data_IF_359869864435
#
_entry.id   IF_359869864435
#
_cell.length_a   1.000
_cell.length_b   1.000
_cell.length_c   1.000
_cell.angle_alpha   90.00
_cell.angle_beta   90.00
_cell.angle_gamma   90.00
#
_symmetry.space_group_name_H-M   'P 1'
#
loop_
_entity.id
_entity.type
_entity.pdbx_description
1 polymer ?
#
# COMPACT_ATOMS: atom_id res chain seq x y z
N UNK A 1 -9.69 5.03 5.86
CA UNK A 1 -8.45 4.69 6.19
C UNK A 1 -8.75 3.83 6.94
N UNK A 2 -7.91 2.33 6.16
CA UNK A 2 -7.41 1.37 7.34
C UNK A 2 -6.28 1.56 8.29
N UNK A 3 -6.58 0.50 9.85
CA UNK A 3 -5.12 0.66 10.21
C UNK A 3 -4.45 -0.18 9.93
N UNK A 4 -4.99 -1.50 10.39
CA UNK A 4 -5.10 -3.01 10.40
C UNK A 4 -5.42 -4.13 9.48
N UNK A 5 -5.21 -5.20 9.35
CA UNK A 5 -5.85 -5.91 8.91
C UNK A 5 -6.10 -6.92 10.27
N UNK A 6 -6.87 -6.93 11.51
CA UNK A 6 -7.50 -7.51 12.49
C UNK A 6 -8.89 -8.38 11.80
N UNK A 7 -9.05 -9.24 13.17
CA UNK A 7 -10.40 -10.18 12.64
C UNK A 7 -11.35 -8.84 12.58
N UNK A 8 -12.10 -7.98 13.28
CA UNK A 8 -12.99 -6.91 12.52
C UNK A 8 -12.75 -5.82 11.80
N UNK A 9 -11.59 -6.09 10.61
CA UNK A 9 -11.04 -4.88 10.36
C UNK A 9 -12.28 -5.25 8.25
N UNK A 10 -12.61 -6.44 8.21
CA UNK A 10 -13.36 -6.45 7.21
C UNK A 10 -14.95 -5.94 7.55
N UNK A 11 -15.43 -6.58 9.02
CA UNK A 11 -16.78 -5.92 8.99
C UNK A 11 -17.02 -4.36 8.88
N UNK A 12 -16.09 -3.94 9.87
CA UNK A 12 -16.00 -2.11 10.17
C UNK A 12 -15.89 -1.60 8.30
N UNK A 13 -15.11 -2.18 7.05
CA UNK A 13 -15.07 -1.71 6.10
C UNK A 13 -16.25 -1.80 4.98
N UNK A 14 -17.14 -3.18 5.86
CA UNK A 14 -18.47 -3.38 4.55
C UNK A 14 -19.27 -2.09 5.75
N UNK A 15 -19.47 -2.24 6.81
CA UNK A 15 -20.35 -1.34 7.41
C UNK A 15 -19.87 0.16 6.91
N UNK A 16 -19.00 0.44 6.83
CA UNK A 16 -18.65 2.02 6.24
C UNK A 16 -18.88 2.12 5.03
N UNK A 17 -18.41 0.79 3.91
CA UNK A 17 -19.25 1.08 2.25
C UNK A 17 -20.40 1.44 2.23
N UNK A 18 -21.20 0.40 2.81
CA UNK A 18 -22.64 0.40 2.80
C UNK A 18 -23.16 2.39 3.11
N UNK A 19 -22.58 2.47 4.75
CA UNK A 19 -22.56 3.86 4.73
C UNK A 19 -22.51 5.20 3.78
N UNK A 20 -21.12 4.52 3.21
CA UNK A 20 -20.59 6.02 2.08
C UNK A 20 -21.61 5.11 0.57
N UNK A 21 -21.98 4.32 0.32
CA UNK A 21 -22.93 4.08 -0.67
C UNK A 21 -24.37 4.82 -0.32
N UNK A 22 -25.22 4.88 1.00
CA UNK A 22 -26.17 5.27 0.92
C UNK A 22 -26.26 6.79 1.16
N UNK A 23 -24.70 7.47 0.96
CA UNK A 23 -24.47 9.05 1.14
C UNK A 23 -24.30 9.45 -0.31
N UNK A 24 -24.46 8.29 -1.11
CA UNK A 24 -24.02 9.16 -2.45
C UNK A 24 -22.44 8.67 -3.00
N UNK A 25 -21.67 7.57 -2.73
CA UNK A 25 -20.48 7.63 -2.90
C UNK A 25 -20.03 7.13 -4.11
N UNK A 26 -19.41 8.10 -5.12
CA UNK A 26 -19.08 8.11 -6.91
C UNK A 26 -18.06 7.51 -6.80
N UNK A 27 -16.79 7.14 -6.12
CA UNK A 27 -15.72 6.79 -5.95
C UNK A 27 -15.08 6.37 -4.52
N UNK A 28 -14.05 5.66 -4.63
CA UNK A 28 -13.42 5.53 -3.21
C UNK A 28 -11.92 5.92 -3.46
N UNK A 29 -11.37 6.40 -2.51
CA UNK A 29 -9.88 6.23 -2.06
C UNK A 29 -9.84 5.43 -0.80
N UNK A 30 -9.20 4.14 -0.80
CA UNK A 30 -8.96 3.24 0.25
C UNK A 30 -7.08 3.65 0.60
N UNK A 31 -7.07 4.29 1.71
CA UNK A 31 -5.79 4.46 2.32
C UNK A 31 -5.27 3.16 3.40
N UNK A 32 -4.35 2.73 2.77
CA UNK A 32 -3.33 2.06 3.49
C UNK A 32 -2.15 2.26 3.67
N UNK A 33 -1.90 3.50 3.72
CA UNK A 33 -0.22 3.82 4.64
C UNK A 33 -0.72 3.85 5.54
N UNK A 34 0.46 3.44 6.08
CA UNK A 34 1.26 3.25 7.75
C UNK A 34 0.08 1.86 7.70
N UNK A 35 -0.14 1.59 7.42
CA UNK A 35 -0.79 -0.03 7.56
C UNK A 35 0.03 -1.36 7.61
N UNK A 36 0.56 -1.86 9.27
CA UNK A 36 1.81 -2.77 8.44
C UNK A 36 1.25 -4.16 7.96
N UNK A 37 -0.16 -4.39 7.67
CA UNK A 37 -0.28 -5.67 7.50
C UNK A 37 -1.77 -6.09 8.34
N UNK A 38 -1.65 -7.72 8.55
CA UNK A 38 -2.20 -8.40 9.24
C UNK A 38 -2.74 -9.68 9.49
N UNK A 39 -4.00 -10.01 9.25
CA UNK A 39 -4.78 -11.29 9.02
C UNK A 39 -4.41 -11.19 7.12
N UNK A 40 -3.88 -12.38 6.77
CA UNK A 40 -4.17 -13.05 4.97
C UNK A 40 -5.60 -13.34 4.81
N UNK A 41 -6.48 -14.00 5.72
CA UNK A 41 -7.45 -14.16 5.49
C UNK A 41 -8.32 -12.68 5.46
N UNK A 42 -8.21 -11.62 6.64
CA UNK A 42 -8.15 -10.42 6.19
C UNK A 42 -7.93 -9.51 4.56
N UNK A 43 -6.95 -9.73 4.18
CA UNK A 43 -6.33 -9.05 3.16
C UNK A 43 -7.54 -9.77 1.82
N UNK A 44 -7.23 -10.92 1.80
CA UNK A 44 -8.14 -11.48 0.71
C UNK A 44 -9.87 -11.08 0.63
N UNK A 45 -10.41 -11.16 1.93
CA UNK A 45 -11.60 -10.73 2.02
C UNK A 45 -11.31 -9.17 1.64
N UNK A 46 -10.59 -8.56 2.12
CA UNK A 46 -10.69 -6.79 1.58
C UNK A 46 -10.36 -7.04 -0.04
N UNK A 47 -10.30 -7.98 -0.65
CA UNK A 47 -10.07 -8.01 -2.08
C UNK A 47 -11.41 -8.15 -2.64
N UNK A 48 -11.46 -9.53 -2.10
CA UNK A 48 -13.18 -9.75 -2.89
C UNK A 48 -14.39 -8.77 -2.87
N UNK A 49 -14.31 -8.03 -1.71
CA UNK A 49 -14.74 -6.62 -1.86
C UNK A 49 -15.16 -6.00 -3.02
N UNK A 50 -14.29 -5.90 -4.07
CA UNK A 50 -13.71 -4.99 -4.94
C UNK A 50 -13.64 -6.08 -6.19
N UNK A 51 -13.40 -7.13 -6.51
CA UNK A 51 -12.47 -8.08 -7.30
C UNK A 51 -13.66 -8.79 -8.09
N UNK A 52 -13.70 -9.20 -9.23
CA UNK A 52 -14.66 -10.07 -10.02
C UNK A 52 -14.42 -10.99 -9.52
N UNK A 53 -15.71 -12.22 -9.81
CA UNK A 53 -15.30 -13.81 -10.19
C UNK A 53 -14.24 -14.81 -10.64
N UNK A 54 -13.45 -15.25 -9.71
CA UNK A 54 -12.24 -16.16 -9.60
C UNK A 54 -10.71 -15.43 -10.73
N UNK A 55 -10.74 -14.54 -10.11
CA UNK A 55 -9.21 -13.31 -10.06
C UNK A 55 -8.47 -13.86 -9.25
N UNK A 56 -7.18 -13.85 -9.27
CA UNK A 56 -5.97 -14.19 -8.53
C UNK A 56 -5.99 -13.39 -7.57
N UNK A 57 -5.90 -13.12 -6.36
CA UNK A 57 -5.17 -12.07 -5.47
C UNK A 57 -4.10 -12.55 -5.06
N UNK A 58 -3.63 -13.49 -4.47
CA UNK A 58 -2.28 -13.51 -4.20
C UNK A 58 -2.23 -15.16 -4.22
N UNK A 59 -0.92 -15.54 -4.37
CA UNK A 59 -0.14 -17.23 -4.24
C UNK A 59 1.01 -17.03 -3.23
N UNK A 60 1.11 -18.37 -2.82
CA UNK A 60 2.65 -18.09 -1.98
C UNK A 60 3.05 -19.38 -2.81
N UNK A 61 4.41 -19.52 -2.55
CA UNK A 61 5.87 -19.79 -3.05
C UNK A 61 6.67 -20.00 -2.26
N UNK A 62 7.04 -21.94 -1.57
CA UNK A 62 7.99 -21.99 -1.17
C UNK A 62 9.01 -22.65 -1.56
N UNK A 63 10.14 -23.67 -0.80
CA UNK A 63 11.17 -24.18 -1.29
C UNK A 63 10.68 -25.73 -1.38
N UNK A 64 9.55 -26.26 -0.99
CA UNK A 64 8.38 -27.72 -0.61
C UNK A 64 7.29 -26.98 -1.89
N UNK A 65 6.92 -28.36 -2.79
CA UNK A 65 6.02 -27.81 -3.58
C UNK A 65 4.44 -27.57 -2.41
N UNK A 66 4.17 -28.70 -1.60
CA UNK A 66 3.37 -28.24 -0.67
C UNK A 66 3.16 -26.77 0.01
N UNK A 67 4.46 -25.87 -0.30
CA UNK A 67 3.95 -24.40 0.47
C UNK A 67 3.46 -23.55 -1.22
N UNK A 68 2.80 -24.31 -1.97
CA UNK A 68 1.98 -23.46 -2.78
C UNK A 68 0.80 -23.44 -2.74
N UNK A 69 0.08 -22.13 -2.80
CA UNK A 69 -1.26 -22.01 -2.94
C UNK A 69 -1.80 -20.64 -2.69
N UNK A 70 -2.86 -20.82 -3.73
CA UNK A 70 -3.62 -19.84 -4.44
C UNK A 70 -4.79 -19.09 -3.78
N UNK A 71 -5.07 -17.49 -3.82
CA UNK A 71 -5.93 -17.82 -2.71
C UNK A 71 -6.63 -16.25 -4.15
N UNK A 72 -7.97 -16.57 -3.89
CA UNK A 72 -8.68 -16.04 -6.00
C UNK A 72 -10.02 -16.01 -5.09
N UNK A 73 -10.61 -14.91 -5.72
CA UNK A 73 -12.46 -14.66 -5.63
C UNK A 73 -13.00 -15.40 -5.92
N UNK A 74 -14.25 -16.03 -5.22
CA UNK A 74 -14.86 -17.28 -5.79
C UNK A 74 -16.56 -16.75 -5.82
N UNK A 75 -16.60 -15.02 -5.36
CA UNK A 75 -17.97 -14.70 -5.94
C UNK A 75 -18.12 -13.51 -6.76
N UNK A 76 -19.01 -12.71 -6.99
CA UNK A 76 -19.16 -11.33 -7.85
C UNK A 76 -18.61 -10.44 -6.50
N UNK A 77 -17.81 -9.35 -6.52
CA UNK A 77 -18.09 -8.61 -5.86
C UNK A 77 -18.93 -7.41 -5.34
N UNK A 78 -19.21 -7.21 -3.75
CA UNK A 78 -20.64 -5.98 -3.24
C UNK A 78 -19.83 -5.00 -4.30
N UNK A 79 -18.89 -4.63 -4.39
CA UNK A 79 -18.43 -3.37 -5.33
C UNK A 79 -17.59 -3.25 -6.53
N UNK A 80 -17.86 -3.67 -7.58
CA UNK A 80 -16.89 -4.45 -8.65
C UNK A 80 -16.65 -3.11 -9.76
N UNK A 81 -17.47 -2.00 -9.73
CA UNK A 81 -17.64 -1.21 -10.54
C UNK A 81 -17.19 -0.06 -9.76
N UNK A 82 -16.56 0.73 -8.65
CA UNK A 82 -16.64 1.62 -7.76
C UNK A 82 -15.19 1.90 -8.47
N UNK A 83 -14.88 3.31 -8.96
CA UNK A 83 -13.61 3.96 -9.26
C UNK A 83 -13.00 4.27 -8.07
N UNK A 84 -11.77 3.47 -8.08
CA UNK A 84 -10.48 3.50 -6.89
C UNK A 84 -9.37 3.78 -6.70
N UNK A 85 -9.01 4.24 -5.75
CA UNK A 85 -7.47 4.62 -5.99
C UNK A 85 -6.96 3.94 -4.26
N UNK A 86 -5.79 3.28 -4.35
CA UNK A 86 -5.38 2.82 -2.95
C UNK A 86 -4.25 3.62 -2.47
N UNK A 87 -3.99 4.27 -1.91
CA UNK A 87 -2.88 4.98 -1.07
C UNK A 87 -1.83 3.73 0.22
N UNK A 88 -0.73 4.00 -1.12
CA UNK A 88 0.18 3.47 0.07
C UNK A 88 1.55 4.02 0.25
N UNK A 89 2.35 3.51 1.13
CA UNK A 89 3.88 4.37 1.48
C UNK A 89 4.66 3.30 1.88
N UNK A 90 5.54 3.64 2.26
CA UNK A 90 6.82 3.05 3.02
C UNK A 90 6.18 2.83 4.58
N UNK A 91 5.51 2.47 5.09
CA UNK A 91 4.78 1.82 6.40
C UNK A 91 3.68 0.78 5.52
N UNK A 92 3.32 0.72 4.66
CA UNK A 92 2.43 -0.36 4.37
C UNK A 92 3.03 -1.65 3.60
N UNK A 93 2.90 -2.63 4.56
CA UNK A 93 3.48 -4.43 4.77
C UNK A 93 2.59 -5.61 4.37
N UNK A 94 2.87 -6.45 3.86
CA UNK A 94 2.32 -7.51 4.48
C UNK A 94 0.97 -7.24 3.47
N UNK A 95 -0.22 -7.83 4.32
CA UNK A 95 -1.80 -7.74 3.93
C UNK A 95 -2.01 -6.55 3.13
N UNK A 96 -1.29 -5.46 3.62
CA UNK A 96 -1.64 -4.29 2.88
C UNK A 96 -0.97 -4.26 1.60
N UNK A 97 0.02 -5.08 0.99
CA UNK A 97 0.88 -5.13 0.09
C UNK A 97 0.31 -6.00 -0.70
N UNK A 98 -0.50 -7.34 -0.08
CA UNK A 98 -1.48 -8.33 -0.66
C UNK A 98 -2.45 -7.35 -1.38
N UNK A 99 -3.37 -6.55 -1.13
CA UNK A 99 -4.45 -5.83 -1.42
C UNK A 99 -4.26 -4.75 -2.67
N UNK A 100 -3.57 -4.06 -2.16
CA UNK A 100 -2.76 -2.96 -3.19
C UNK A 100 -2.15 -4.08 -4.65
N UNK A 101 -1.73 -4.97 -4.52
CA UNK A 101 -1.34 -5.34 -5.32
C UNK A 101 -2.13 -6.60 -6.41
N UNK A 102 -2.75 -7.02 -5.53
CA UNK A 102 -4.14 -7.93 -6.27
C UNK A 102 -4.78 -6.85 -7.03
N UNK A 103 -5.73 -5.52 -6.57
CA UNK A 103 -6.07 -4.34 -7.13
C UNK A 103 -5.51 -3.75 -8.04
N UNK A 104 -4.00 -3.76 -7.95
CA UNK A 104 -3.03 -2.95 -9.26
C UNK A 104 -2.96 -4.09 -10.78
N UNK A 105 -2.47 -5.33 -10.61
CA UNK A 105 -2.30 -6.47 -11.12
C UNK A 105 -3.44 -6.62 -11.95
N UNK A 106 -4.85 -6.77 -11.46
CA UNK A 106 -6.29 -7.28 -12.25
C UNK A 106 -6.90 -5.77 -12.28
N UNK A 107 -5.85 -4.37 -12.60
CA UNK A 107 -6.46 -3.34 -13.30
C UNK A 107 -7.55 -2.90 -12.25
N UNK A 108 -8.05 -3.47 -11.19
CA UNK A 108 -9.38 -2.93 -10.66
C UNK A 108 -8.88 -1.24 -9.71
N UNK A 109 -7.76 -1.42 -9.32
CA UNK A 109 -7.72 0.32 -8.60
C UNK A 109 -6.27 0.71 -9.31
N UNK A 110 -6.38 1.95 -9.36
CA UNK A 110 -4.73 2.40 -9.14
C UNK A 110 -3.90 3.02 -7.68
N UNK A 111 -2.50 2.31 -7.68
CA UNK A 111 -2.23 2.78 -6.39
C UNK A 111 -1.67 4.02 -6.66
N UNK A 112 -1.74 4.97 -5.43
CA UNK A 112 -0.90 6.07 -5.23
C UNK A 112 -0.26 6.15 -4.08
N UNK A 113 1.30 7.10 -3.83
CA UNK A 113 1.99 7.31 -3.05
C UNK A 113 3.56 7.40 -3.06
N UNK A 114 4.00 6.25 -2.06
CA UNK A 114 5.15 5.89 -2.46
C UNK A 114 5.33 4.19 -2.28
N UNK A 115 6.21 3.83 -2.39
CA UNK A 115 6.50 2.22 -2.66
C UNK A 115 6.17 1.75 -1.23
N UNK A 116 5.79 0.85 -1.13
CA UNK A 116 5.53 -0.13 -0.25
C UNK A 116 6.67 -0.86 0.60
N UNK A 117 6.46 -1.42 2.51
CA UNK A 117 7.84 -1.84 2.75
C UNK A 117 8.41 -2.94 2.40
N UNK A 118 7.59 -3.96 1.10
CA UNK A 118 8.02 -5.29 0.59
C UNK A 118 8.23 -6.32 1.98
N UNK A 119 7.05 -6.66 2.61
CA UNK A 119 7.37 -7.93 3.47
C UNK A 119 6.18 -8.98 3.12
N UNK A 120 6.89 -10.05 2.21
CA UNK A 120 6.02 -11.00 2.00
C UNK A 120 6.16 -12.37 2.63
N UNK A 121 7.46 -12.22 3.70
CA UNK A 121 7.36 -14.00 4.47
C UNK A 121 6.09 -14.37 5.04
N UNK A 122 6.02 -15.45 4.35
CA UNK A 122 4.89 -16.70 5.67
C UNK A 122 6.00 -17.59 6.37
N UNK A 123 5.35 -16.97 7.86
CA UNK A 123 5.86 -17.54 8.79
C UNK A 123 4.84 -18.46 9.56
N UNK A 124 5.60 -19.89 9.63
CA UNK A 124 4.81 -21.16 10.53
C UNK A 124 5.26 -21.07 11.91
N UNK A 125 4.63 -21.06 13.02
CA UNK A 125 5.07 -21.40 14.24
C UNK A 125 5.44 -22.96 14.20
N UNK A 126 6.42 -23.68 14.13
CA UNK A 126 6.63 -24.92 15.30
C UNK A 126 6.50 -24.97 16.06
N UNK A 127 5.82 -26.08 17.10
CA UNK A 127 5.95 -26.34 18.32
C UNK A 127 7.31 -27.31 18.24
N UNK A 128 8.75 -26.68 19.52
CA UNK A 128 9.31 -27.46 19.99
C UNK A 128 9.18 -28.13 21.38
N UNK A 129 9.92 -29.08 21.68
CA UNK A 129 9.85 -29.75 23.31
C UNK A 129 9.94 -28.23 24.35
N UNK A 130 9.76 -28.80 25.26
CA UNK A 130 9.76 -27.59 26.57
C UNK A 130 9.03 -26.37 26.20
N UNK A 131 7.51 -26.46 25.72
CA UNK A 131 6.77 -25.40 25.20
C UNK A 131 7.46 -24.27 24.81
N UNK A 132 8.41 -24.47 23.81
CA UNK A 132 9.41 -23.44 23.19
C UNK A 132 8.73 -23.66 21.84
N UNK A 133 8.60 -22.03 20.70
CA UNK A 133 8.20 -22.41 19.09
C UNK A 133 9.41 -21.69 17.93
N UNK A 134 9.49 -22.42 17.48
CA UNK A 134 10.30 -21.80 16.25
C UNK A 134 8.96 -21.45 15.56
N UNK A 135 9.50 -20.50 14.79
CA UNK A 135 8.87 -19.41 13.78
C UNK A 135 9.86 -19.38 12.81
N UNK A 136 9.64 -19.92 11.71
CA UNK A 136 10.12 -20.35 10.71
C UNK A 136 9.37 -19.76 9.25
N UNK A 137 10.34 -19.30 8.48
CA UNK A 137 10.05 -18.80 7.02
C UNK A 137 9.67 -19.70 6.08
N UNK A 138 8.61 -20.18 5.65
CA UNK A 138 8.36 -21.03 4.80
C UNK A 138 7.87 -20.67 3.37
N UNK A 139 7.62 -19.99 2.90
CA UNK A 139 7.02 -19.74 1.75
C UNK A 139 7.45 -17.82 1.80
N UNK A 140 6.77 -17.25 0.33
CA UNK A 140 6.51 -16.29 0.26
C UNK A 140 5.78 -15.56 -1.08
N UNK A 141 5.33 -14.57 -0.21
CA UNK A 141 3.59 -14.07 -1.51
C UNK A 141 4.06 -13.36 -2.89
N UNK A 142 3.68 -13.74 -4.14
CA UNK A 142 3.41 -13.56 -5.13
C UNK A 142 2.37 -12.57 -5.59
N UNK A 143 2.24 -11.35 -5.91
CA UNK A 143 1.26 -10.69 -6.65
C UNK A 143 0.86 -11.61 -8.00
N UNK A 144 -0.40 -11.45 -8.28
CA UNK A 144 -1.58 -12.49 -9.27
C UNK A 144 -0.55 -12.14 -10.71
N UNK A 145 0.65 -10.62 -11.19
CA UNK A 145 1.29 -10.82 -12.07
C UNK A 145 2.88 -11.51 -11.63
N UNK A 146 2.77 -12.34 -10.85
CA UNK A 146 4.02 -13.17 -10.71
C UNK A 146 5.22 -12.02 -10.08
N UNK A 147 4.96 -11.34 -9.43
CA UNK A 147 5.79 -10.07 -8.67
C UNK A 147 6.09 -10.69 -7.19
N UNK A 148 7.77 -10.96 -7.08
CA UNK A 148 7.23 -10.88 -5.67
C UNK A 148 7.76 -9.60 -4.96
N UNK A 149 6.93 -9.90 -3.71
CA UNK A 149 6.87 -8.66 -2.37
C UNK A 149 7.82 -8.58 -1.48
N UNK A 150 8.54 -9.62 -1.60
CA UNK A 150 9.88 -9.69 -0.64
C UNK A 150 11.08 -8.52 -1.18
N UNK A 151 11.06 -7.21 0.01
CA UNK A 151 12.28 -6.66 -0.71
C UNK A 151 13.30 -6.90 -0.09
N UNK A 152 14.85 -7.05 -1.18
CA UNK A 152 16.04 -7.31 -0.07
C UNK A 152 16.95 -6.54 0.32
N UNK A 153 16.38 -6.29 1.73
CA UNK A 153 17.31 -4.47 2.03
C UNK A 153 19.07 -4.60 2.13
N UNK A 154 19.21 -6.30 1.69
CA UNK A 154 20.80 -7.08 2.10
C UNK A 154 21.39 -6.22 0.78
N UNK A 155 21.14 -6.70 -0.24
CA UNK A 155 21.32 -6.59 -1.55
C UNK A 155 21.12 -5.41 -2.20
N UNK A 156 21.93 -4.60 -2.06
CA UNK A 156 22.25 -3.15 -2.82
C UNK A 156 21.61 -3.37 -4.30
N UNK A 157 22.19 -4.32 -5.34
CA UNK A 157 21.97 -4.95 -6.26
C UNK A 157 20.67 -5.26 -7.06
N UNK A 158 19.77 -5.16 -5.71
CA UNK A 158 18.80 -5.80 -6.09
C UNK A 158 17.41 -4.95 -4.96
N UNK A 159 18.08 -3.24 -4.90
CA UNK A 159 17.05 -2.45 -4.72
C UNK A 159 16.14 -1.72 -4.88
N UNK A 160 16.05 -2.02 -6.54
CA UNK A 160 14.64 -1.82 -7.05
C UNK A 160 13.73 -3.45 -7.30
N UNK A 161 13.98 -4.08 -6.44
CA UNK A 161 13.26 -5.60 -6.33
C UNK A 161 12.22 -5.51 -5.15
N UNK A 162 11.11 -5.96 -4.99
CA UNK A 162 9.86 -6.21 -4.42
C UNK A 162 8.76 -4.79 -4.08
N UNK A 163 8.13 -4.94 -3.07
CA UNK A 163 7.28 -3.81 -2.53
C UNK A 163 6.08 -3.61 -3.89
N UNK A 164 5.64 -2.90 -3.70
CA UNK A 164 4.37 -2.47 -4.55
C UNK A 164 4.29 -1.16 -5.13
N UNK A 165 5.39 -0.67 -6.32
CA UNK A 165 4.90 0.53 -6.75
C UNK A 165 4.04 1.32 -7.38
N UNK A 166 3.85 2.75 -6.97
CA UNK A 166 2.92 3.00 -7.02
C UNK A 166 2.51 3.30 -8.62
N UNK A 167 1.45 3.40 -9.09
CA UNK A 167 1.37 3.76 -10.58
C UNK A 167 1.15 5.34 -10.62
N UNK A 168 0.67 6.37 -9.53
CA UNK A 168 0.91 7.64 -9.47
C UNK A 168 2.08 8.08 -7.73
N UNK A 169 3.07 8.22 -8.22
CA UNK A 169 4.10 8.18 -7.79
C UNK A 169 4.53 9.65 -7.14
N UNK A 170 4.05 9.80 -5.90
CA UNK A 170 4.24 11.15 -5.14
C UNK A 170 5.22 11.34 -3.96
N UNK A 171 6.10 11.73 -4.07
CA UNK A 171 7.27 12.10 -3.71
C UNK A 171 7.08 12.82 -2.09
N UNK A 172 6.73 12.73 -0.89
CA UNK A 172 6.19 13.76 0.12
C UNK A 172 7.29 13.32 1.04
N UNK A 173 7.44 15.08 1.75
CA UNK A 173 8.68 14.58 2.81
C UNK A 173 8.09 13.81 3.90
N UNK A 174 8.88 13.19 4.67
CA UNK A 174 8.90 12.26 5.77
C UNK A 174 7.87 12.77 7.42
N UNK A 175 8.43 14.31 7.23
CA UNK A 175 8.07 15.25 8.73
C UNK A 175 6.73 15.50 8.37
N UNK A 176 6.26 16.13 7.01
CA UNK A 176 4.94 16.00 6.50
C UNK A 176 4.26 14.85 6.61
N UNK A 177 4.51 14.32 6.14
CA UNK A 177 3.81 12.97 6.07
C UNK A 177 3.12 12.62 7.33
N UNK A 178 4.27 12.31 7.96
CA UNK A 178 4.01 11.87 9.77
C UNK A 178 3.09 13.30 10.32
N UNK A 179 2.98 14.08 9.45
CA UNK A 179 1.43 15.32 10.35
C UNK A 179 0.58 14.86 9.69
N UNK A 180 0.25 14.47 8.33
CA UNK A 180 -1.05 14.06 7.87
C UNK A 180 -1.24 12.96 8.42
N UNK A 181 -0.46 11.73 8.63
CA UNK A 181 -1.06 10.30 9.85
C UNK A 181 -1.28 10.55 10.72
N UNK A 182 -0.85 11.75 11.50
CA UNK A 182 -1.41 11.60 12.67
C UNK A 182 -2.41 12.48 13.16
N UNK A 183 -2.65 13.92 11.68
CA UNK A 183 -4.43 14.10 11.70
C UNK A 183 -5.70 12.90 11.59
N UNK A 184 -5.03 11.93 10.43
CA UNK A 184 -5.98 10.53 10.53
C UNK A 184 -5.89 10.03 11.57
N UNK A 185 -5.11 10.16 12.66
CA UNK A 185 -5.12 9.04 13.98
C UNK A 185 -5.82 10.22 14.99
N UNK A 186 -5.88 11.52 14.99
CA UNK A 186 -7.04 12.31 16.12
C UNK A 186 -8.52 11.81 15.86
N UNK A 187 -8.70 11.35 14.52
CA UNK A 187 -10.50 10.84 14.53
C UNK A 187 -10.91 9.46 15.55
N UNK A 188 -11.55 10.44 16.31
CA UNK A 188 -12.30 9.61 17.51
C UNK A 188 -13.02 8.89 17.10
N UNK A 189 -12.97 7.33 16.99
CA UNK A 189 -14.32 6.72 17.02
C UNK A 189 -15.07 6.44 18.24
N UNK A 190 -16.32 7.07 18.46
CA UNK A 190 -17.51 6.90 18.97
C UNK A 190 -18.56 5.77 18.70
N UNK A 191 -19.01 4.97 19.34
CA UNK A 191 -19.84 4.20 19.07
C UNK A 191 -20.93 4.33 19.01
N UNK A 192 -21.95 4.44 17.72
CA UNK A 192 -23.14 5.22 17.65
C UNK A 192 -23.32 6.84 17.76
N UNK A 193 -22.18 7.29 17.83
CA UNK A 193 -21.77 8.59 16.88
C UNK A 193 -21.14 9.06 15.70
N UNK A 194 -22.28 9.79 14.78
CA UNK A 194 -20.42 10.13 13.03
C UNK A 194 -19.39 10.59 13.87
N UNK A 195 -18.26 9.91 13.18
CA UNK A 195 -17.07 10.18 13.37
C UNK A 195 -16.81 11.51 13.07
N UNK A 196 -16.86 12.52 14.11
CA UNK A 196 -16.03 13.63 13.67
C UNK A 196 -14.92 13.53 13.70
N UNK A 197 -14.52 14.08 12.01
CA UNK A 197 -13.16 14.40 11.50
C UNK A 197 -12.67 15.91 11.99
N UNK A 198 -11.30 15.33 12.54
CA UNK A 198 -10.38 16.78 12.78
C UNK A 198 -10.34 17.92 11.92
N UNK A 199 -10.56 18.92 11.56
CA UNK A 199 -9.95 19.69 11.13
C UNK A 199 -8.82 19.40 10.03
N UNK A 200 -8.45 19.08 8.79
CA UNK A 200 -7.57 18.89 8.43
C UNK A 200 -7.13 20.18 7.80
N UNK A 201 -5.94 20.42 8.54
CA UNK A 201 -4.82 21.62 8.73
C UNK A 201 -3.66 21.22 7.56
N UNK A 202 -3.37 19.68 7.79
CA UNK A 202 -2.27 19.46 6.97
C UNK A 202 -2.27 18.84 5.33
N UNK A 203 -1.56 19.45 4.59
CA UNK A 203 -1.59 19.28 2.98
C UNK A 203 -1.41 17.83 3.00
N UNK A 204 -2.59 17.20 1.89
CA UNK A 204 -1.99 15.58 1.83
C UNK A 204 -1.29 15.59 0.76
N UNK A 205 -0.60 15.55 -0.49
CA UNK A 205 -0.29 15.80 -1.74
C UNK A 205 -0.49 14.37 -2.13
N UNK A 206 -0.90 13.30 -1.66
CA UNK A 206 -0.94 11.89 -2.00
C UNK A 206 -2.68 11.83 -2.07
N UNK A 207 -3.36 12.54 -1.84
CA UNK A 207 -4.99 12.49 -1.54
C UNK A 207 -5.21 13.15 -2.34
N UNK A 208 -4.72 14.08 -2.60
CA UNK A 208 -4.86 15.26 -3.22
C UNK A 208 -4.42 14.99 -4.46
N UNK A 209 -3.70 14.10 -5.41
CA UNK A 209 -3.27 13.78 -6.61
C UNK A 209 -4.73 12.48 -6.71
N UNK A 210 -4.59 11.57 -6.17
CA UNK A 210 -5.41 10.72 -5.84
C UNK A 210 -7.44 10.90 -6.51
N UNK A 211 -7.72 12.10 -5.53
CA UNK A 211 -8.66 12.93 -5.73
C UNK A 211 -8.63 13.74 -7.45
N UNK A 212 -7.47 14.00 -7.85
CA UNK A 212 -7.34 14.53 -9.48
C UNK A 212 -7.58 13.66 -10.38
N UNK A 213 -7.36 12.24 -9.94
CA UNK A 213 -7.54 11.01 -10.55
C UNK A 213 -8.63 10.78 -10.60
N UNK A 214 -9.52 10.71 -10.08
CA UNK A 214 -10.93 10.19 -9.87
C UNK A 214 -11.60 10.98 -10.20
N UNK A 215 -11.56 12.31 -9.93
CA UNK A 215 -11.98 13.38 -10.89
C UNK A 215 -12.08 13.55 -12.26
N UNK A 216 -10.73 13.05 -13.13
CA UNK A 216 -10.80 12.85 -14.38
C UNK A 216 -9.90 14.03 -14.52
N UNK A 217 -9.12 14.64 -13.60
CA UNK A 217 -8.45 16.45 -13.82
C UNK A 217 -7.01 15.58 -14.13
N UNK A 218 -6.54 14.63 -13.74
CA UNK A 218 -5.01 13.71 -13.86
C UNK A 218 -5.35 12.39 -14.54
N UNK A 219 -4.55 12.14 -15.26
CA UNK A 219 -4.66 10.89 -16.22
C UNK A 219 -3.08 10.55 -15.49
N UNK A 220 -2.91 9.08 -15.93
CA UNK A 220 -1.40 8.37 -15.46
C UNK A 220 -0.04 8.74 -16.34
N UNK A 221 -0.60 9.04 -17.34
CA UNK A 221 0.18 9.41 -18.26
C UNK A 221 0.56 10.77 -17.76
N UNK A 222 -0.29 11.47 -17.53
CA UNK A 222 0.65 13.27 -16.73
C UNK A 222 1.00 12.99 -15.15
N UNK A 223 0.49 12.03 -14.72
CA UNK A 223 1.06 11.66 -13.29
C UNK A 223 2.67 11.12 -13.68
N UNK A 224 2.86 10.49 -13.96
CA UNK A 224 3.88 9.38 -14.87
C UNK A 224 5.11 10.56 -15.15
N UNK A 225 5.01 11.26 -15.91
CA UNK A 225 5.56 13.01 -16.57
C UNK A 225 6.14 13.32 -15.31
N UNK A 226 4.77 14.27 -14.34
CA UNK A 226 5.26 14.73 -13.32
C UNK A 226 6.26 14.07 -12.62
N UNK A 227 5.87 13.10 -11.96
CA UNK A 227 7.34 12.20 -11.34
C UNK A 227 8.35 12.07 -11.48
N UNK A 228 8.71 11.59 -13.21
CA UNK A 228 10.02 11.42 -14.54
C UNK A 228 10.44 12.94 -13.89
N UNK A 229 9.79 14.08 -14.39
CA UNK A 229 10.21 15.20 -13.85
C UNK A 229 10.93 15.79 -12.68
N UNK A 230 10.03 15.47 -11.34
CA UNK A 230 10.48 15.54 -10.32
C UNK A 230 11.59 14.90 -10.04
N UNK A 231 11.75 13.56 -10.13
CA UNK A 231 13.05 12.72 -9.96
C UNK A 231 14.08 13.58 -10.52
N UNK A 232 14.41 14.00 -12.21
CA UNK A 232 15.32 14.20 -12.57
C UNK A 232 15.68 15.93 -12.56
N UNK A 233 14.81 16.45 -11.72
CA UNK A 233 15.39 17.54 -10.69
C UNK A 233 16.06 17.59 -9.77
N UNK A 234 15.78 16.50 -8.89
CA UNK A 234 16.22 15.99 -7.88
C UNK A 234 17.60 15.47 -7.89
N UNK A 235 17.94 14.80 -8.86
CA UNK A 235 19.38 14.27 -9.28
C UNK A 235 20.01 15.18 -9.78
N UNK A 236 19.47 16.14 -10.65
CA UNK A 236 20.38 17.45 -10.76
C UNK A 236 20.95 18.48 -9.38
N UNK A 237 20.01 18.14 -8.61
CA UNK A 237 19.83 19.11 -7.37
C UNK A 237 21.35 18.42 -6.56
N UNK A 238 21.28 17.29 -6.31
CA UNK A 238 22.08 16.21 -5.80
C UNK A 238 23.77 16.61 -6.07
N UNK A 239 23.59 16.73 -7.63
CA UNK A 239 24.63 16.33 -8.35
C UNK A 239 25.35 17.73 -8.43
N UNK A 240 24.79 18.71 -8.20
CA UNK A 240 25.57 20.59 -7.88
C UNK A 240 25.56 20.60 -6.60
N UNK A 241 25.31 20.03 -5.83
CA UNK A 241 25.56 20.26 -4.51
C UNK A 241 26.59 19.37 -3.70
N UNK A 242 26.73 18.32 -4.25
CA UNK A 242 28.02 17.35 -4.27
C UNK A 242 29.26 18.19 -4.90
N UNK A 243 28.99 18.62 -5.90
CA UNK A 243 30.30 19.60 -6.62
C UNK A 243 30.83 20.19 -6.19
N UNK A 244 29.61 21.28 -5.53
CA UNK A 244 30.05 22.89 -4.40
C UNK A 244 30.51 22.23 -3.54
N UNK A 245 30.61 20.85 -3.21
CA UNK A 245 30.88 20.72 -1.71
C UNK A 245 32.55 20.21 -2.06
N UNK A 246 33.18 19.90 -2.64
CA UNK A 246 33.95 19.25 -3.39
C UNK A 246 35.15 20.70 -3.79
N UNK A 247 34.61 21.44 -4.69
CA UNK A 247 35.00 23.16 -4.72
C UNK A 247 35.78 23.94 -3.34
N UNK A 248 34.85 23.64 -2.50
CA UNK A 248 34.76 24.55 -0.73
C UNK A 248 35.94 23.92 -0.23
N UNK A 249 36.02 22.05 -0.56
CA UNK A 249 36.99 21.28 0.52
C UNK A 249 38.63 21.23 -0.27
N UNK A 250 38.31 21.64 -1.17
CA UNK A 250 39.99 21.80 -2.43
C UNK A 250 40.29 23.20 -2.00
N UNK A 251 39.71 24.27 -1.46
CA UNK A 251 39.78 25.38 -1.25
C UNK A 251 40.95 25.61 0.18
N UNK A 252 40.55 24.43 0.95
CA UNK A 252 41.88 24.63 2.10
C UNK A 252 42.63 23.64 2.37
N UNK A 253 43.16 23.20 1.62
CA UNK A 253 44.45 22.83 1.83
C UNK A 253 45.46 23.55 0.46
#
# INVERSE_FOLDING_TARGET
YVVDFSGHTIEAVNKALKELKKQGMKSLVLDLRFNPGGLLTGAVDMAKLFMGDKQMIVYTKGRKKDFYQEFKTNAKAPYPDVPMVVLVNQGSASASEIVSGALQDNKRAVVAGQRSFGKASVQQVLPLSGGAGLRLTIAKYYTPAGRLIQRNYRDKSKADEGGIFPDIEVEVDPEQEIKVFMQYNKVVYTPGKKAQLPEMTEKDPVLDKAVLYLTGKLTLEQAQKEAAEAKAAKEAAKTKKAASKKETQGKKT
#
